data_IF_433621698170
#
_entry.id   IF_433621698170
#
_cell.length_a   1.000
_cell.length_b   1.000
_cell.length_c   1.000
_cell.angle_alpha   90.00
_cell.angle_beta   90.00
_cell.angle_gamma   90.00
#
_symmetry.space_group_name_H-M   'P 1'
#
loop_
_entity.id
_entity.type
_entity.pdbx_description
1 polymer ?
#
# COMPACT_ATOMS: atom_id res chain seq x y z
N UNK A 1 -17.76 61.62 -51.95
CA UNK A 1 -18.15 61.14 -51.07
C UNK A 1 -17.54 59.67 -50.67
N UNK A 2 -16.37 59.33 -51.17
CA UNK A 2 -15.80 58.17 -51.51
C UNK A 2 -14.66 57.93 -50.70
N UNK A 3 -13.65 58.95 -50.41
CA UNK A 3 -12.77 58.66 -49.34
C UNK A 3 -13.13 57.96 -47.98
N UNK A 4 -14.30 58.66 -47.07
CA UNK A 4 -14.28 58.31 -46.00
C UNK A 4 -14.47 56.86 -45.65
N UNK A 5 -15.13 56.42 -46.46
CA UNK A 5 -15.97 54.87 -46.37
C UNK A 5 -14.31 53.77 -46.72
N UNK A 6 -13.41 53.98 -47.16
CA UNK A 6 -12.82 53.24 -47.71
C UNK A 6 -11.74 53.51 -46.24
N UNK A 7 -11.68 54.49 -45.70
CA UNK A 7 -10.79 54.72 -44.19
C UNK A 7 -11.31 53.91 -43.36
N UNK A 8 -13.23 54.15 -43.37
CA UNK A 8 -13.39 53.00 -42.33
C UNK A 8 -13.14 51.68 -41.99
N UNK A 9 -13.49 51.38 -43.62
CA UNK A 9 -13.04 49.63 -43.70
C UNK A 9 -12.31 48.81 -43.35
N UNK A 10 -10.83 49.93 -43.55
CA UNK A 10 -9.35 49.67 -43.39
C UNK A 10 -9.06 49.27 -41.94
N UNK A 11 -9.77 50.26 -41.15
CA UNK A 11 -9.16 50.29 -39.92
C UNK A 11 -10.42 49.24 -39.37
N UNK A 12 -11.31 48.91 -39.55
CA UNK A 12 -12.43 47.80 -39.25
C UNK A 12 -11.28 46.45 -39.50
N UNK A 13 -11.15 46.11 -40.52
CA UNK A 13 -9.75 45.19 -41.09
C UNK A 13 -9.02 44.59 -40.22
N UNK A 14 -8.57 46.14 -39.79
CA UNK A 14 -6.83 46.11 -39.21
C UNK A 14 -7.31 45.96 -37.47
N UNK A 15 -8.67 46.15 -36.96
CA UNK A 15 -8.93 45.86 -35.84
C UNK A 15 -9.19 44.21 -35.37
N UNK A 16 -9.94 43.83 -36.41
CA UNK A 16 -10.32 42.66 -36.44
C UNK A 16 -9.12 41.03 -36.61
N UNK A 17 -7.86 42.14 -37.77
CA UNK A 17 -6.73 41.08 -37.77
C UNK A 17 -6.09 40.99 -36.34
N UNK A 18 -5.85 41.99 -35.48
CA UNK A 18 -5.49 41.96 -34.36
C UNK A 18 -6.01 41.58 -33.33
N UNK A 19 -7.48 41.65 -33.48
CA UNK A 19 -8.50 40.89 -31.89
C UNK A 19 -7.62 39.33 -32.63
N UNK A 20 -8.04 38.74 -33.35
CA UNK A 20 -8.05 37.31 -34.09
C UNK A 20 -6.26 36.70 -33.92
N UNK A 21 -5.64 37.76 -33.81
CA UNK A 21 -4.04 37.25 -33.53
C UNK A 21 -3.84 37.57 -31.92
N UNK A 22 -4.33 38.72 -31.22
CA UNK A 22 -3.97 38.44 -30.22
C UNK A 22 -5.02 37.17 -29.31
N UNK A 23 -6.13 36.76 -29.69
CA UNK A 23 -6.62 35.65 -29.24
C UNK A 23 -6.18 34.38 -29.33
N UNK A 24 -5.41 34.12 -30.78
CA UNK A 24 -4.68 32.68 -30.99
C UNK A 24 -3.57 33.12 -30.16
N UNK A 25 -2.98 34.45 -29.78
CA UNK A 25 -1.78 34.07 -28.84
C UNK A 25 -2.00 33.78 -27.25
N UNK A 26 -3.34 34.37 -27.22
CA UNK A 26 -4.00 34.11 -25.68
C UNK A 26 -3.96 32.81 -25.81
N UNK A 27 -5.09 31.69 -26.49
CA UNK A 27 -5.00 30.56 -26.14
C UNK A 27 -3.96 30.05 -26.48
N UNK A 28 -2.84 29.87 -27.29
CA UNK A 28 -1.82 29.58 -27.26
C UNK A 28 -0.90 29.80 -25.53
N UNK A 29 -1.19 30.46 -25.08
CA UNK A 29 -0.60 30.90 -23.83
C UNK A 29 -1.08 29.99 -22.80
N UNK A 30 -2.56 29.73 -23.04
CA UNK A 30 -3.02 29.10 -22.35
C UNK A 30 -3.08 27.95 -22.36
N UNK A 31 -2.84 26.96 -23.62
CA UNK A 31 -2.53 25.65 -23.94
C UNK A 31 -0.92 25.39 -23.89
N UNK A 32 -0.20 26.09 -23.69
CA UNK A 32 1.78 26.43 -22.89
C UNK A 32 1.22 26.18 -20.84
N UNK A 33 0.12 26.67 -20.66
CA UNK A 33 0.18 26.71 -19.34
C UNK A 33 -0.55 25.33 -19.26
N UNK A 34 -1.20 24.91 -19.82
CA UNK A 34 -2.31 23.64 -19.56
C UNK A 34 -1.19 22.00 -19.63
N UNK A 35 -0.16 22.50 -20.35
CA UNK A 35 0.91 21.57 -20.62
C UNK A 35 1.85 21.60 -19.93
N UNK A 36 2.33 22.55 -19.57
CA UNK A 36 3.40 22.84 -18.33
C UNK A 36 3.31 22.60 -16.98
N UNK A 37 1.90 22.74 -16.54
CA UNK A 37 1.29 22.76 -15.29
C UNK A 37 0.51 21.06 -15.15
N UNK A 38 -0.18 20.84 -16.97
CA UNK A 38 -0.95 19.05 -16.82
C UNK A 38 0.21 18.04 -16.53
N UNK A 39 1.38 18.17 -16.85
CA UNK A 39 2.58 17.60 -16.68
C UNK A 39 3.29 16.92 -15.37
N UNK A 40 2.77 18.08 -14.34
CA UNK A 40 3.21 18.18 -12.76
C UNK A 40 1.89 17.59 -11.94
N UNK A 41 0.88 17.31 -12.66
CA UNK A 41 -0.47 16.96 -12.68
C UNK A 41 -0.33 14.98 -12.72
N UNK A 42 0.33 14.78 -13.51
CA UNK A 42 0.79 13.50 -14.19
C UNK A 42 1.81 12.26 -13.38
N UNK A 43 2.21 13.55 -12.57
CA UNK A 43 3.88 12.56 -12.00
C UNK A 43 3.42 12.36 -10.55
N UNK A 44 1.66 12.78 -10.44
CA UNK A 44 1.67 12.35 -8.69
C UNK A 44 0.76 10.84 -9.13
N UNK A 45 0.97 10.35 -10.01
CA UNK A 45 0.25 8.70 -10.73
C UNK A 45 1.50 7.84 -10.44
N UNK A 46 2.63 8.53 -10.07
CA UNK A 46 4.04 7.12 -9.67
C UNK A 46 4.05 6.81 -8.34
N UNK A 47 3.15 7.22 -7.31
CA UNK A 47 3.60 7.20 -5.73
C UNK A 47 2.65 5.73 -5.89
N UNK A 48 2.05 4.59 -6.75
CA UNK A 48 1.55 3.86 -6.52
C UNK A 48 2.13 2.68 -6.96
N UNK A 49 3.49 3.09 -7.71
CA UNK A 49 4.44 2.22 -7.97
C UNK A 49 5.83 1.51 -7.23
N UNK A 50 5.53 1.83 -5.53
CA UNK A 50 6.49 1.73 -4.57
C UNK A 50 6.09 0.13 -4.07
N UNK A 51 5.04 -0.27 -4.21
CA UNK A 51 4.48 -1.48 -3.62
C UNK A 51 5.30 -2.81 -3.48
N UNK A 52 6.62 -2.60 -4.61
CA UNK A 52 7.17 -3.49 -5.30
C UNK A 52 8.89 -3.59 -4.74
N UNK A 53 9.07 -2.62 -3.72
CA UNK A 53 10.36 -2.89 -3.18
C UNK A 53 10.29 -3.00 -1.67
N UNK A 54 10.40 -4.76 -1.43
CA UNK A 54 10.72 -5.46 -0.17
C UNK A 54 11.49 -5.02 0.67
N UNK A 55 11.91 -4.91 1.94
CA UNK A 55 12.86 -4.65 3.30
C UNK A 55 12.95 -6.25 3.73
N UNK A 56 14.50 -6.56 3.36
CA UNK A 56 14.78 -8.08 4.35
C UNK A 56 15.66 -7.41 5.98
N UNK A 57 14.81 -8.03 6.97
CA UNK A 57 15.22 -8.12 7.91
C UNK A 57 15.16 -8.79 8.82
N UNK A 58 16.67 -9.38 9.30
CA UNK A 58 17.67 -10.66 10.23
C UNK A 58 17.77 -10.39 11.92
N UNK A 59 16.94 -11.11 12.55
CA UNK A 59 17.47 -10.70 14.05
C UNK A 59 17.25 -12.30 14.65
N UNK A 60 17.55 -12.47 16.12
CA UNK A 60 17.49 -13.49 16.71
C UNK A 60 16.22 -13.60 17.74
N UNK A 61 15.55 -11.88 17.99
CA UNK A 61 14.57 -11.76 18.47
C UNK A 61 14.05 -10.20 17.35
N UNK A 62 13.00 -10.39 17.28
CA UNK A 62 11.76 -9.54 16.21
C UNK A 62 10.93 -8.54 17.25
N UNK A 63 10.55 -7.53 16.59
CA UNK A 63 9.32 -6.65 17.28
C UNK A 63 8.47 -7.10 15.52
N UNK A 64 7.35 -7.18 15.90
CA UNK A 64 6.46 -7.02 14.82
C UNK A 64 5.36 -5.68 15.28
N UNK A 65 5.33 -4.51 14.85
CA UNK A 65 4.13 -3.42 15.16
C UNK A 65 3.61 -3.10 14.07
N UNK A 66 2.19 -3.52 14.28
CA UNK A 66 0.69 -3.27 13.20
C UNK A 66 0.81 -1.59 13.37
N UNK A 67 0.72 -0.70 12.38
CA UNK A 67 -0.02 0.49 12.62
C UNK A 67 -1.49 0.76 13.06
N UNK A 68 -1.43 1.00 14.45
CA UNK A 68 -3.05 1.65 14.89
C UNK A 68 -4.05 2.29 14.29
N UNK A 69 -3.74 3.09 13.83
CA UNK A 69 -4.18 3.64 12.66
C UNK A 69 -4.79 3.39 11.18
N UNK A 70 -4.15 2.25 10.52
CA UNK A 70 -4.45 1.52 9.69
C UNK A 70 -5.19 0.25 10.01
N UNK A 71 -5.70 0.65 9.04
CA UNK A 71 -6.94 -0.82 8.23
C UNK A 71 -6.10 -1.20 7.24
N UNK A 72 -6.84 -2.74 7.61
CA UNK A 72 -5.75 -4.02 6.93
C UNK A 72 -6.52 -4.34 5.80
N UNK A 73 -6.49 -4.43 4.46
CA UNK A 73 -7.63 -5.64 4.05
C UNK A 73 -7.49 -6.90 3.96
N UNK A 74 -8.85 -7.61 4.05
CA UNK A 74 -8.98 -8.91 3.72
C UNK A 74 -7.58 -9.75 3.42
N UNK A 75 -7.06 -9.44 2.52
CA UNK A 75 -6.25 -10.37 1.59
C UNK A 75 -4.97 -9.59 1.73
N UNK A 76 -4.47 -9.11 2.78
CA UNK A 76 -2.86 -9.32 3.48
C UNK A 76 -2.31 -10.44 4.33
N UNK A 77 -2.28 -11.53 3.40
CA UNK A 77 -1.15 -12.64 3.88
C UNK A 77 0.11 -12.64 4.55
N UNK A 78 0.07 -13.17 5.85
CA UNK A 78 1.53 -14.24 5.72
C UNK A 78 1.77 -14.61 4.92
N UNK A 79 2.68 -15.04 4.71
CA UNK A 79 3.33 -16.46 4.10
C UNK A 79 4.54 -16.73 5.34
N UNK A 80 4.68 -17.87 5.58
CA UNK A 80 5.85 -18.63 6.59
C UNK A 80 6.46 -19.64 5.71
N UNK A 81 7.55 -19.66 5.11
CA UNK A 81 8.76 -20.37 5.10
C UNK A 81 9.49 -20.97 5.98
N UNK A 82 10.46 -22.25 5.79
CA UNK A 82 11.39 -22.87 7.13
C UNK A 82 11.78 -21.88 8.07
N UNK A 83 12.28 -20.75 7.32
CA UNK A 83 13.03 -19.71 8.06
C UNK A 83 13.07 -18.66 7.82
N UNK A 84 11.68 -18.07 7.26
CA UNK A 84 10.99 -16.33 6.74
C UNK A 84 9.78 -16.12 6.89
N UNK A 85 9.47 -15.18 7.60
CA UNK A 85 7.85 -14.81 7.85
C UNK A 85 8.15 -13.92 6.17
N UNK A 86 7.19 -14.08 5.53
CA UNK A 86 6.57 -13.06 4.34
C UNK A 86 5.33 -12.40 4.13
N UNK A 87 5.33 -10.88 3.86
CA UNK A 87 3.87 -9.89 4.20
C UNK A 87 3.45 -10.17 2.32
N UNK A 88 2.52 -10.70 1.88
CA UNK A 88 1.70 -9.85 0.44
C UNK A 88 0.76 -9.15 0.83
N UNK A 89 0.71 -7.81 0.42
CA UNK A 89 -0.41 -6.52 0.58
C UNK A 89 -1.09 -7.11 -0.91
N UNK A 90 -2.15 -7.44 -0.76
CA UNK A 90 -2.84 -7.95 -2.27
C UNK A 90 -2.97 -8.27 -3.48
N UNK A 91 -3.63 -8.54 -3.63
CA UNK A 91 -4.28 -8.66 -5.33
C UNK A 91 -3.29 -9.11 -6.30
N UNK A 92 -1.73 -8.39 -6.77
CA UNK A 92 -1.27 -9.02 -7.87
C UNK A 92 0.06 -9.45 -7.70
N UNK A 93 0.93 -9.33 -6.04
CA UNK A 93 2.04 -10.14 -6.06
C UNK A 93 2.21 -11.50 -5.49
N UNK A 94 1.88 -12.12 -6.32
CA UNK A 94 2.18 -13.66 -6.04
C UNK A 94 3.53 -13.94 -5.40
N UNK A 95 2.71 -14.67 -4.13
CA UNK A 95 4.08 -14.85 -3.29
C UNK A 95 5.34 -15.65 -3.85
N UNK A 96 6.86 -16.38 -3.34
CA UNK A 96 7.28 -16.95 -3.94
C UNK A 96 6.99 -18.22 -3.13
N UNK A 97 6.18 -18.62 -3.29
CA UNK A 97 5.48 -20.26 -3.74
C UNK A 97 6.17 -20.98 -3.77
N UNK A 98 7.50 -21.15 -3.08
CA UNK A 98 7.78 -22.61 -3.03
C UNK A 98 7.31 -23.65 -1.76
N UNK A 99 7.35 -24.98 -2.38
CA UNK A 99 6.90 -25.80 -1.64
C UNK A 99 7.09 -26.32 -0.60
N UNK A 100 6.00 -25.92 0.41
CA UNK A 100 6.24 -25.56 1.94
C UNK A 100 5.84 -24.46 2.70
N UNK A 101 5.44 -23.57 1.45
CA UNK A 101 5.04 -22.26 2.56
C UNK A 101 3.53 -22.35 3.25
N UNK A 102 3.74 -22.11 4.18
CA UNK A 102 2.01 -21.71 4.98
C UNK A 102 1.36 -20.20 4.37
N UNK A 103 0.31 -20.62 4.45
CA UNK A 103 -0.11 -19.39 4.01
C UNK A 103 -1.23 -19.02 5.36
N UNK A 104 -0.43 -18.13 6.28
CA UNK A 104 -1.77 -17.13 7.44
C UNK A 104 -2.46 -16.38 6.41
N UNK A 105 -3.94 -16.88 6.89
CA UNK A 105 -4.92 -15.46 6.65
C UNK A 105 -5.04 -14.64 7.75
N UNK A 106 -5.69 -13.39 7.72
CA UNK A 106 -6.18 -12.97 8.64
C UNK A 106 -7.80 -13.37 9.00
N UNK A 107 -8.17 -13.25 10.60
CA UNK A 107 -8.71 -13.74 10.74
C UNK A 107 -10.00 -13.03 10.47
N UNK A 108 -11.07 -13.62 9.49
CA UNK A 108 -12.05 -12.43 9.07
C UNK A 108 -12.86 -11.92 10.25
N UNK A 109 -13.29 -10.96 10.66
CA UNK A 109 -14.34 -10.22 11.10
C UNK A 109 -15.50 -9.74 10.70
N UNK A 110 -16.36 -10.89 10.27
CA UNK A 110 -17.88 -10.93 9.98
C UNK A 110 -19.07 -9.69 10.52
N UNK A 111 -19.22 -8.86 10.02
CA UNK A 111 -20.07 -7.79 10.74
C UNK A 111 -21.57 -8.23 10.06
N UNK A 112 -21.86 -9.11 9.65
CA UNK A 112 -23.11 -9.64 9.20
C UNK A 112 -23.12 -10.26 7.68
N UNK A 113 -24.81 -10.09 7.18
CA UNK A 113 -24.98 -10.65 6.21
C UNK A 113 -25.78 -9.33 5.50
N UNK A 114 -25.59 -9.36 4.08
CA UNK A 114 -26.40 -8.71 3.39
C UNK A 114 -27.59 -9.18 2.95
N UNK A 115 -28.50 -8.44 2.22
CA UNK A 115 -29.90 -8.82 1.85
C UNK A 115 -30.60 -9.60 1.01
N UNK A 116 -29.29 -10.29 0.56
CA UNK A 116 -28.70 -11.56 -0.26
C UNK A 116 -28.50 -12.62 0.06
N UNK A 117 -27.98 -12.40 1.53
CA UNK A 117 -27.69 -13.59 2.33
C UNK A 117 -26.25 -13.78 2.44
N UNK A 118 -25.37 -12.46 1.55
CA UNK A 118 -23.84 -13.00 1.33
C UNK A 118 -23.46 -12.12 2.78
N UNK A 119 -21.99 -12.88 3.05
CA UNK A 119 -21.40 -12.20 4.27
C UNK A 119 -20.78 -10.77 3.94
N UNK A 120 -20.94 -10.54 5.12
CA UNK A 120 -20.72 -8.81 5.00
C UNK A 120 -19.08 -9.07 5.41
N UNK A 121 -18.18 -9.17 5.24
CA UNK A 121 -16.58 -8.90 5.76
C UNK A 121 -16.09 -7.52 5.70
N UNK A 122 -15.66 -7.07 6.76
CA UNK A 122 -14.67 -6.23 7.09
C UNK A 122 -13.18 -5.89 6.65
N UNK A 123 -12.50 -4.82 6.54
CA UNK A 123 -11.19 -5.27 7.06
C UNK A 123 -10.73 -4.79 8.43
N UNK A 124 -9.89 -5.51 8.50
CA UNK A 124 -9.43 -5.71 9.89
C UNK A 124 -8.55 -4.67 10.77
N UNK A 125 -8.31 -4.50 11.47
CA UNK A 125 -7.27 -3.76 12.97
C UNK A 125 -6.51 -4.28 12.62
N UNK A 126 -5.50 -3.06 13.52
CA UNK A 126 -4.03 -4.18 14.11
C UNK A 126 -3.75 -5.05 14.83
N UNK A 127 -4.93 -5.57 15.86
CA UNK A 127 -5.00 -6.54 16.60
C UNK A 127 -5.59 -7.55 16.13
N UNK A 128 -6.07 -7.38 15.05
CA UNK A 128 -6.94 -9.04 14.19
C UNK A 128 -5.82 -9.04 13.64
N UNK A 129 -5.46 -8.34 12.58
CA UNK A 129 -3.88 -8.77 12.11
C UNK A 129 -2.64 -9.60 12.86
N UNK A 130 -2.71 -8.82 13.68
CA UNK A 130 -1.96 -9.44 14.74
C UNK A 130 -1.83 -10.79 15.69
N UNK A 131 -3.64 -10.67 16.00
CA UNK A 131 -3.66 -12.04 16.70
C UNK A 131 -3.75 -13.15 15.47
N UNK A 132 -4.16 -13.35 14.11
CA UNK A 132 -3.45 -13.74 12.85
C UNK A 132 -2.38 -14.51 13.28
N UNK A 133 -1.45 -13.72 13.03
CA UNK A 133 0.23 -13.61 13.06
C UNK A 133 0.34 -14.92 13.89
N UNK A 134 0.19 -14.19 15.37
CA UNK A 134 0.39 -15.19 16.55
C UNK A 134 -0.03 -16.72 15.77
N UNK A 135 -1.54 -16.84 15.69
CA UNK A 135 -2.44 -18.30 15.41
C UNK A 135 -1.45 -18.67 14.58
N UNK A 136 -1.11 -18.45 13.35
CA UNK A 136 -0.28 -19.00 11.86
C UNK A 136 1.06 -19.26 12.27
N UNK A 137 1.54 -18.86 13.28
CA UNK A 137 2.94 -19.34 13.98
C UNK A 137 2.83 -20.55 15.09
N UNK A 138 2.00 -20.20 15.80
CA UNK A 138 1.31 -21.55 16.76
C UNK A 138 0.96 -22.45 16.23
N UNK A 139 0.11 -22.44 14.98
CA UNK A 139 0.20 -23.68 13.88
C UNK A 139 1.28 -24.05 13.20
N UNK A 140 1.85 -23.61 12.88
CA UNK A 140 3.27 -24.09 12.54
C UNK A 140 3.56 -24.69 13.31
N UNK A 141 4.26 -24.04 14.94
CA UNK A 141 4.36 -24.60 15.65
C UNK A 141 4.23 -26.68 15.99
N UNK A 142 2.51 -26.31 15.72
CA UNK A 142 1.95 -27.50 16.45
C UNK A 142 2.23 -28.34 14.91
N UNK A 143 2.18 -27.95 13.94
CA UNK A 143 2.70 -29.05 12.50
C UNK A 143 4.07 -29.64 12.40
N UNK A 144 4.71 -28.54 12.71
CA UNK A 144 6.14 -29.29 12.89
C UNK A 144 6.35 -30.01 14.38
N UNK A 145 5.38 -30.14 14.97
CA UNK A 145 5.52 -31.13 16.29
C UNK A 145 6.93 -30.46 17.21
N UNK A 146 7.16 -29.04 17.27
CA UNK A 146 8.23 -28.50 18.35
C UNK A 146 8.04 -27.54 18.13
N UNK A 147 8.48 -26.75 18.66
CA UNK A 147 8.26 -25.33 19.72
C UNK A 147 9.41 -24.59 18.81
N UNK A 148 9.14 -24.30 18.09
CA UNK A 148 10.47 -23.37 17.12
C UNK A 148 10.28 -21.74 17.26
N UNK A 149 8.65 -21.30 17.28
CA UNK A 149 8.60 -20.02 17.60
C UNK A 149 8.12 -19.62 19.07
N UNK A 150 8.91 -18.52 19.83
CA UNK A 150 7.87 -18.21 21.21
C UNK A 150 8.19 -16.68 21.30
N UNK A 151 6.71 -16.80 21.75
CA UNK A 151 6.17 -15.30 21.73
C UNK A 151 6.56 -14.89 23.38
N UNK A 152 6.74 -12.95 23.49
CA UNK A 152 6.65 -12.85 24.80
C UNK A 152 5.71 -11.83 24.72
N UNK A 153 5.28 -11.61 25.85
CA UNK A 153 4.27 -10.33 26.35
C UNK A 153 3.48 -10.10 25.63
N UNK A 154 2.65 -11.63 25.03
CA UNK A 154 1.36 -11.42 24.51
C UNK A 154 -0.06 -9.96 24.81
N UNK A 155 -0.30 -9.84 26.00
CA UNK A 155 -0.50 -8.81 26.52
C UNK A 155 -0.39 -7.57 25.60
N UNK A 156 0.98 -7.06 24.75
CA UNK A 156 1.45 -6.11 23.83
C UNK A 156 0.58 -5.73 22.32
N UNK A 157 0.28 -7.72 22.18
CA UNK A 157 -0.18 -7.68 21.10
C UNK A 157 -1.56 -6.90 20.69
N UNK A 158 -2.47 -7.25 21.76
CA UNK A 158 -3.80 -6.71 22.26
C UNK A 158 -3.51 -5.75 23.03
N UNK A 159 -2.97 -4.69 23.25
CA UNK A 159 -3.06 -3.62 23.76
C UNK A 159 -2.51 -2.03 22.52
N UNK A 160 -0.72 -2.79 22.22
CA UNK A 160 -0.34 -1.90 21.34
C UNK A 160 -0.21 -2.68 19.89
N UNK A 161 -0.43 -3.40 19.49
CA UNK A 161 -0.17 -4.45 18.20
C UNK A 161 0.82 -4.77 17.74
N UNK A 162 1.76 -5.01 18.91
CA UNK A 162 3.15 -5.21 19.01
C UNK A 162 3.69 -6.88 19.43
N UNK A 163 4.14 -7.59 18.86
CA UNK A 163 4.16 -8.88 18.84
C UNK A 163 6.18 -8.45 18.56
N UNK A 164 6.09 -9.77 19.58
CA UNK A 164 7.73 -10.25 20.22
C UNK A 164 8.01 -11.69 19.77
N UNK A 165 8.62 -11.61 18.83
CA UNK A 165 8.66 -13.49 18.73
C UNK A 165 10.44 -13.76 18.58
N UNK A 166 10.64 -14.54 19.02
CA UNK A 166 12.34 -15.51 19.02
C UNK A 166 12.10 -16.38 18.20
N UNK A 167 13.21 -16.95 18.22
CA UNK A 167 13.30 -18.71 18.09
C UNK A 167 13.86 -19.62 19.07
N UNK A 168 13.41 -21.47 19.13
CA UNK A 168 14.19 -21.69 20.42
C UNK A 168 15.54 -22.45 19.26
N UNK A 169 15.43 -22.35 18.37
CA UNK A 169 16.95 -23.28 17.45
C UNK A 169 18.26 -22.52 17.25
N UNK A 170 18.06 -21.14 18.04
CA UNK A 170 19.04 -19.79 17.52
C UNK A 170 19.62 -19.63 16.06
N UNK A 171 18.35 -20.22 15.54
CA UNK A 171 18.80 -19.31 13.52
C UNK A 171 17.90 -17.91 13.65
N UNK A 172 18.34 -17.41 13.01
CA UNK A 172 17.61 -15.95 12.75
C UNK A 172 16.21 -16.14 12.29
N UNK A 173 15.19 -15.25 12.30
CA UNK A 173 14.07 -15.03 12.09
C UNK A 173 14.56 -14.10 10.87
N UNK A 174 13.76 -14.54 9.83
CA UNK A 174 14.24 -13.64 8.34
C UNK A 174 12.48 -13.08 7.90
N UNK A 175 12.39 -11.70 8.14
CA UNK A 175 11.60 -11.11 7.32
C UNK A 175 11.14 -10.21 6.19
N UNK A 176 10.51 -10.55 5.35
CA UNK A 176 10.11 -9.91 3.95
C UNK A 176 8.98 -9.49 4.05
N UNK A 177 8.94 -7.83 4.04
CA UNK A 177 7.75 -7.10 4.05
C UNK A 177 7.93 -6.10 2.70
N UNK A 178 7.09 -5.30 2.37
CA UNK A 178 6.97 -4.26 1.77
C UNK A 178 7.40 -3.21 1.91
N UNK A 179 8.26 -2.19 1.49
CA UNK A 179 8.81 -0.89 2.40
C UNK A 179 7.92 -0.21 2.81
N UNK A 180 6.97 0.03 1.55
CA UNK A 180 5.73 0.97 1.73
C UNK A 180 4.76 0.41 2.95
N UNK A 181 4.24 -0.79 3.42
CA UNK A 181 3.37 -1.38 4.28
C UNK A 181 3.28 -0.78 5.68
N UNK A 182 2.23 -0.50 6.13
CA UNK A 182 2.21 -0.02 7.42
C UNK A 182 2.70 -1.32 8.66
N UNK A 183 3.72 -2.25 8.74
CA UNK A 183 4.10 -2.69 9.74
C UNK A 183 5.52 -2.26 9.88
N UNK A 184 5.94 -2.31 11.54
CA UNK A 184 7.23 -1.82 12.11
C UNK A 184 7.97 -3.01 12.58
N UNK A 185 9.23 -3.24 12.11
CA UNK A 185 9.95 -4.29 12.02
C UNK A 185 11.24 -4.04 12.94
N UNK A 186 11.06 -4.49 14.37
CA UNK A 186 12.71 -3.66 15.28
C UNK A 186 13.42 -4.90 15.35
N UNK A 187 14.67 -5.43 14.81
CA UNK A 187 15.29 -6.20 15.81
C UNK A 187 15.91 -5.83 17.10
N UNK A 188 15.09 -6.91 17.87
CA UNK A 188 16.23 -6.53 19.10
C UNK A 188 17.76 -7.56 19.40
N UNK A 189 18.52 -6.93 19.50
CA UNK A 189 19.73 -7.51 19.82
C UNK A 189 19.44 -8.37 21.34
#
# INVERSE_FOLDING_TARGET
METVGRIKMTISVFLTLNFWILERKITAVIFLFIFAFGSTACVERERDLKLDTFEFLEGNEVAIQFDELHVYPMNSFFFLDENQIQHSAGYNNDPIISNGVIQISPTASVIGTNQSGGLIIKDINFQEIGVSLKEGLEAFNEALGEERYIFRNENMLTTTGRLFISRTDNEPIRIRIPRAYPIIVDIIR
#
